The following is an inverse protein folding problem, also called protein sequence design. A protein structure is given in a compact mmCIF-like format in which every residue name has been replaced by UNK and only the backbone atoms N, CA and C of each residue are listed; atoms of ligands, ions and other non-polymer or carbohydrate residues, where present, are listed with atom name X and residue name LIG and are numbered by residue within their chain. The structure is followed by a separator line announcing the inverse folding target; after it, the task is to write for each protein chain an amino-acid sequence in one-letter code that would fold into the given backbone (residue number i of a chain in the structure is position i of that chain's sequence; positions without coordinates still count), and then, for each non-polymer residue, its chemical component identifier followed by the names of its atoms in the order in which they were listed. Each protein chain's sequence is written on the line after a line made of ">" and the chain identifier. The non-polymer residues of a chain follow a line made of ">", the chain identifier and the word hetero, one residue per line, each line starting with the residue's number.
data_IF_987625608134
#
_entry.id   IF_987625608134
#
_cell.length_a   1.000
_cell.length_b   1.000
_cell.length_c   1.000
_cell.angle_alpha   90.00
_cell.angle_beta   90.00
_cell.angle_gamma   90.00
#
_symmetry.space_group_name_H-M   'P 1'
#
loop_
_entity.id
_entity.type
_entity.pdbx_description
1 polymer ?
#
# COMPACT_ATOMS: atom_id res chain seq x y z
N UNK A 1 3.97 6.84 -5.25
CA UNK A 1 2.89 6.09 -5.54
C UNK A 1 2.83 6.31 -7.08
N UNK A 2 2.97 7.08 -7.64
CA UNK A 2 2.56 7.48 -9.40
C UNK A 2 3.86 6.87 -9.99
N UNK A 3 4.81 6.91 -9.81
CA UNK A 3 5.89 6.55 -10.68
C UNK A 3 5.51 4.48 -10.71
N UNK A 4 5.33 4.30 -9.34
CA UNK A 4 5.70 2.93 -9.19
C UNK A 4 4.06 2.23 -10.41
N UNK A 5 2.95 3.11 -10.19
CA UNK A 5 1.88 2.59 -10.80
C UNK A 5 2.33 2.78 -12.54
N UNK A 6 2.76 3.93 -12.89
CA UNK A 6 3.81 4.07 -14.16
C UNK A 6 4.28 2.66 -14.49
N UNK A 7 5.57 2.54 -13.91
CA UNK A 7 6.20 1.28 -14.13
C UNK A 7 5.25 -0.28 -14.18
N UNK A 8 3.98 -0.29 -13.46
CA UNK A 8 3.75 -1.18 -13.50
C UNK A 8 2.34 -0.99 -14.89
N UNK A 9 2.21 -0.42 -15.10
CA UNK A 9 1.03 -0.30 -16.55
C UNK A 9 1.92 -0.05 -17.33
N UNK A 10 3.49 -0.10 -17.51
CA UNK A 10 4.28 0.24 -18.74
C UNK A 10 5.37 -0.89 -18.29
N UNK A 11 4.90 -2.56 -18.14
CA UNK A 11 6.60 -3.28 -17.74
C UNK A 11 7.60 -3.42 -18.86
N UNK A 12 7.43 -3.11 -20.42
CA UNK A 12 8.19 -3.02 -21.58
C UNK A 12 8.96 -2.13 -21.23
N UNK A 13 8.42 -0.66 -21.11
CA UNK A 13 9.33 0.52 -20.41
C UNK A 13 10.80 -0.35 -19.43
N UNK A 14 10.54 -0.70 -18.79
CA UNK A 14 10.51 -1.15 -17.68
C UNK A 14 12.22 -2.49 -18.19
N UNK A 15 11.85 -3.14 -19.12
CA UNK A 15 12.48 -4.07 -19.76
C UNK A 15 13.60 -3.45 -20.58
N UNK A 16 13.32 -2.23 -21.04
CA UNK A 16 14.06 -2.04 -21.86
C UNK A 16 15.13 -1.01 -21.49
N UNK A 17 14.84 -0.65 -19.75
CA UNK A 17 15.95 0.04 -19.00
C UNK A 17 16.46 -0.82 -18.25
N UNK A 18 15.99 -1.91 -18.55
CA UNK A 18 16.53 -3.46 -17.93
C UNK A 18 18.01 -3.65 -18.93
N UNK A 19 17.67 -3.73 -20.01
CA UNK A 19 17.98 -4.09 -21.56
C UNK A 19 19.56 -4.23 -21.42
N UNK A 20 20.54 -5.14 -21.04
CA UNK A 20 21.88 -4.92 -21.58
C UNK A 20 22.65 -4.43 -22.55
N UNK A 21 22.13 -4.65 -23.98
CA UNK A 21 22.39 -4.46 -24.85
C UNK A 21 22.13 -2.80 -25.31
N UNK A 22 21.05 -2.21 -24.58
CA UNK A 22 21.59 -0.48 -24.43
C UNK A 22 22.44 0.18 -23.27
N UNK A 23 23.34 0.57 -24.10
CA UNK A 23 24.30 1.53 -22.79
C UNK A 23 23.70 2.47 -21.68
N UNK A 24 24.25 2.24 -20.91
CA UNK A 24 23.90 2.66 -19.27
C UNK A 24 23.74 4.00 -19.68
N UNK A 25 24.37 4.55 -20.39
CA UNK A 25 24.12 6.28 -20.66
C UNK A 25 22.85 6.74 -21.46
N UNK A 26 22.53 6.12 -22.25
CA UNK A 26 21.21 6.12 -22.79
C UNK A 26 20.07 6.04 -21.83
N UNK A 27 20.04 4.63 -21.32
CA UNK A 27 19.12 3.99 -20.15
C UNK A 27 18.68 5.24 -18.73
N UNK A 28 19.76 5.92 -18.59
CA UNK A 28 19.72 6.86 -17.88
C UNK A 28 19.10 8.15 -18.31
N UNK A 29 19.80 8.43 -20.00
CA UNK A 29 19.29 9.51 -20.11
C UNK A 29 17.56 9.51 -20.46
N UNK A 30 16.90 8.69 -20.88
CA UNK A 30 15.73 8.23 -21.18
C UNK A 30 14.85 8.19 -19.71
N UNK A 31 15.38 7.91 -18.76
CA UNK A 31 15.07 8.23 -16.99
C UNK A 31 14.94 9.60 -16.58
N UNK A 32 15.74 10.33 -17.13
CA UNK A 32 16.36 11.94 -17.15
C UNK A 32 14.94 12.61 -17.60
N UNK A 33 14.66 12.38 -19.05
CA UNK A 33 13.88 12.89 -20.15
C UNK A 33 12.41 12.42 -19.27
N UNK A 34 12.04 11.58 -19.26
CA UNK A 34 10.86 10.66 -18.15
C UNK A 34 10.66 11.91 -17.19
N UNK A 35 11.34 11.71 -16.58
CA UNK A 35 11.20 12.28 -15.16
C UNK A 35 11.99 13.32 -14.53
N UNK A 36 12.43 13.62 -15.06
CA UNK A 36 13.43 14.79 -14.72
C UNK A 36 13.17 16.51 -14.00
N UNK A 37 11.36 16.22 -14.61
CA UNK A 37 10.79 17.29 -15.00
C UNK A 37 9.87 17.23 -14.00
N UNK A 38 9.62 16.02 -13.64
CA UNK A 38 8.08 15.60 -12.95
C UNK A 38 8.44 14.85 -11.51
N UNK A 39 9.65 14.33 -11.26
CA UNK A 39 9.43 14.34 -10.25
C UNK A 39 10.74 14.59 -8.89
N UNK A 40 10.84 14.23 -8.08
CA UNK A 40 12.09 14.56 -7.14
C UNK A 40 12.95 13.90 -7.40
N UNK A 41 14.09 14.99 -7.51
CA UNK A 41 15.45 14.86 -7.63
C UNK A 41 15.89 13.49 -7.32
N UNK A 42 16.30 13.43 -6.65
CA UNK A 42 16.39 12.55 -5.42
C UNK A 42 16.14 10.80 -5.80
N UNK A 43 14.74 10.77 -5.85
CA UNK A 43 14.03 10.21 -6.95
C UNK A 43 14.70 9.53 -8.41
N UNK A 44 14.99 10.71 -9.20
CA UNK A 44 15.60 10.17 -10.33
C UNK A 44 16.76 9.90 -10.71
N UNK A 45 17.53 10.71 -9.32
CA UNK A 45 19.17 9.49 -9.03
C UNK A 45 19.13 8.51 -8.68
N UNK A 46 18.03 8.03 -8.18
CA UNK A 46 17.92 6.68 -7.03
C UNK A 46 17.32 5.57 -8.49
N UNK A 47 17.01 5.62 -9.23
CA UNK A 47 16.07 5.31 -10.69
C UNK A 47 17.26 4.91 -11.31
N UNK A 48 18.18 5.85 -11.60
CA UNK A 48 19.36 6.30 -12.41
C UNK A 48 20.73 5.05 -11.66
N UNK A 49 20.82 4.93 -10.65
CA UNK A 49 21.64 4.32 -9.75
C UNK A 49 20.71 2.76 -9.61
N UNK A 50 20.23 2.58 -9.91
CA UNK A 50 19.10 1.36 -10.46
C UNK A 50 19.23 0.69 -11.63
N UNK A 51 19.21 1.40 -12.37
CA UNK A 51 19.51 1.62 -13.74
C UNK A 51 20.91 0.71 -13.95
N UNK A 52 21.87 1.89 -13.47
CA UNK A 52 23.36 1.15 -13.57
C UNK A 52 23.97 0.10 -13.35
N UNK A 53 23.54 -0.26 -12.16
CA UNK A 53 23.50 -1.26 -11.31
C UNK A 53 22.43 -2.68 -11.92
N UNK A 54 21.42 -2.33 -12.91
CA UNK A 54 20.80 -3.54 -13.65
C UNK A 54 19.61 -4.01 -12.49
N UNK A 55 19.38 -3.46 -11.11
CA UNK A 55 18.49 -3.67 -10.54
C UNK A 55 17.20 -2.88 -10.66
N UNK A 56 16.53 -2.19 -11.62
CA UNK A 56 15.81 -1.40 -11.84
C UNK A 56 14.18 -2.07 -11.92
N UNK A 57 14.25 -3.45 -11.71
CA UNK A 57 13.31 -4.54 -11.63
C UNK A 57 13.00 -4.44 -9.98
N UNK A 58 13.64 -4.08 -8.87
CA UNK A 58 14.08 -3.93 -7.97
C UNK A 58 13.29 -2.77 -7.26
N UNK A 59 12.98 -1.39 -8.01
CA UNK A 59 12.33 -0.54 -7.53
C UNK A 59 11.06 -0.33 -7.03
N UNK A 60 9.85 -1.10 -7.47
CA UNK A 60 8.75 -1.29 -6.29
C UNK A 60 9.41 -1.90 -5.42
N UNK A 61 10.04 -2.82 -5.04
CA UNK A 61 10.07 -3.44 -3.71
C UNK A 61 11.07 -2.41 -2.38
N UNK A 62 12.06 -1.69 -3.02
CA UNK A 62 12.71 -0.56 -3.02
C UNK A 62 11.80 0.70 -2.08
N UNK A 63 10.83 0.93 -3.42
CA UNK A 63 9.46 1.95 -2.58
C UNK A 63 8.60 1.27 -1.37
N UNK A 64 8.08 -0.20 -1.53
CA UNK A 64 7.39 -0.53 -0.38
C UNK A 64 8.11 -0.91 1.05
N UNK A 65 9.58 -1.11 0.84
CA UNK A 65 10.22 -1.45 2.05
C UNK A 65 11.00 0.51 2.74
N UNK A 66 10.91 1.34 1.78
CA UNK A 66 10.98 2.67 2.18
C UNK A 66 9.98 3.60 2.75
N UNK A 67 8.78 3.22 2.09
CA UNK A 67 7.37 3.75 2.80
C UNK A 67 7.11 3.15 4.31
N UNK A 68 7.60 1.55 3.92
CA UNK A 68 7.20 1.27 5.34
C UNK A 68 8.19 1.10 6.82
N UNK A 69 9.57 1.89 6.65
CA UNK A 69 10.32 2.44 7.19
C UNK A 69 9.80 3.93 7.40
N UNK A 70 9.44 4.45 6.33
CA UNK A 70 8.97 6.39 6.87
C UNK A 70 7.88 6.58 7.78
N UNK A 71 6.90 5.04 7.63
CA UNK A 71 5.85 5.13 8.41
C UNK A 71 6.34 4.78 9.80
N UNK A 72 7.25 3.80 10.24
CA UNK A 72 7.82 3.34 11.23
C UNK A 72 8.30 4.75 12.03
N UNK A 73 9.42 5.12 11.28
CA UNK A 73 10.10 6.54 12.00
C UNK A 73 8.89 8.07 12.38
N UNK A 74 7.95 7.86 11.40
CA UNK A 74 7.14 9.48 11.06
C UNK A 74 6.01 8.32 12.22
N UNK A 75 5.93 7.88 12.88
CA UNK A 75 4.39 7.00 14.21
C UNK A 75 3.28 6.84 13.06
N UNK A 76 3.37 6.47 11.77
CA UNK A 76 2.08 6.38 10.93
C UNK A 76 1.64 4.75 10.75
N UNK A 77 0.73 5.05 10.91
CA UNK A 77 -0.13 3.16 11.23
C UNK A 77 -0.84 2.92 9.82
N UNK A 78 -0.51 2.69 8.83
CA UNK A 78 -1.16 1.63 7.97
C UNK A 78 -2.86 1.16 7.81
N UNK A 79 -3.69 1.79 7.62
CA UNK A 79 -4.73 0.39 7.52
C UNK A 79 -6.15 0.43 6.91
N UNK A 80 -5.97 -1.12 6.29
CA UNK A 80 -6.59 -1.87 5.19
C UNK A 80 -8.16 -1.74 6.01
N UNK A 81 -8.94 -0.70 5.02
CA UNK A 81 -10.49 -1.40 5.40
C UNK A 81 -11.03 -1.91 4.03
N UNK A 82 -11.43 -3.25 4.38
CA UNK A 82 -12.60 -4.05 3.76
C UNK A 82 -13.71 -3.84 3.55
N UNK A 83 -14.76 -3.69 2.92
CA UNK A 83 -16.03 -3.53 2.87
C UNK A 83 -16.76 -3.72 1.57
N UNK A 84 -18.11 -4.23 1.44
CA UNK A 84 -18.63 -4.30 0.45
C UNK A 84 -19.18 -3.68 -0.11
N UNK A 85 -19.38 -2.62 0.27
CA UNK A 85 -19.71 -0.82 -0.58
C UNK A 85 -18.52 0.29 -0.33
N UNK A 86 -18.53 1.27 -0.94
CA UNK A 86 -17.28 2.25 -0.53
C UNK A 86 -18.26 3.09 0.94
N UNK A 87 -17.54 3.04 1.26
CA UNK A 87 -17.38 4.24 2.52
C UNK A 87 -17.46 5.50 1.81
N UNK A 88 -18.45 6.42 3.02
CA UNK A 88 -18.88 7.68 2.64
C UNK A 88 -17.19 8.37 3.36
N UNK A 89 -16.67 9.57 2.66
CA UNK A 89 -15.59 10.53 3.21
C UNK A 89 -16.00 10.70 4.64
N UNK A 90 -17.60 10.81 5.28
CA UNK A 90 -17.36 11.12 6.92
C UNK A 90 -17.51 9.89 7.34
N UNK A 91 -17.83 8.80 7.16
CA UNK A 91 -17.17 7.53 7.48
C UNK A 91 -15.59 7.08 7.65
N UNK A 92 -15.09 7.26 6.43
CA UNK A 92 -13.55 6.99 6.43
C UNK A 92 -12.99 8.07 7.38
N UNK A 93 -13.46 9.32 7.67
CA UNK A 93 -12.93 10.45 8.61
C UNK A 93 -13.54 9.87 10.04
N UNK A 94 -14.56 10.09 10.20
CA UNK A 94 -14.73 9.05 11.61
C UNK A 94 -13.99 7.77 12.33
N UNK A 95 -13.81 6.97 11.11
CA UNK A 95 -13.31 5.57 11.28
C UNK A 95 -11.64 6.03 11.83
N UNK A 96 -10.81 6.75 11.02
CA UNK A 96 -9.62 7.51 10.84
C UNK A 96 -9.34 7.69 12.44
N UNK A 97 -10.45 8.30 13.22
CA UNK A 97 -10.21 9.15 13.95
C UNK A 97 -10.19 8.10 15.52
N UNK A 98 -10.95 7.44 14.99
CA UNK A 98 -11.17 6.08 16.38
C UNK A 98 -9.73 5.37 16.01
N UNK A 99 -9.09 4.89 15.12
CA UNK A 99 -8.13 3.92 14.78
C UNK A 99 -6.78 5.15 15.44
N UNK A 100 -6.85 6.03 15.22
CA UNK A 100 -5.46 6.85 15.58
C UNK A 100 -5.48 7.38 16.90
N UNK A 101 -7.10 7.05 17.81
CA UNK A 101 -6.90 7.33 19.19
C UNK A 101 -6.89 5.80 19.98
N UNK A 102 -7.26 4.52 19.29
CA UNK A 102 -6.87 3.11 19.68
C UNK A 102 -5.15 3.11 19.40
N UNK A 103 -4.73 3.50 18.19
CA UNK A 103 -3.00 3.18 18.50
C UNK A 103 -2.21 4.67 18.26
N UNK A 104 -3.21 5.28 18.77
CA UNK A 104 -1.74 6.48 19.80
C UNK A 104 -0.87 6.79 18.12
N UNK A 105 -1.34 6.58 16.49
CA UNK A 105 -0.55 6.72 15.61
C UNK A 105 -1.17 7.54 14.78
N UNK A 106 -0.66 8.20 13.54
CA UNK A 106 -1.45 8.84 12.78
C UNK A 106 -1.68 7.91 11.74
N UNK A 107 -3.21 7.75 11.34
CA UNK A 107 -3.55 6.51 10.38
C UNK A 107 -3.71 6.80 8.97
N UNK A 108 -3.39 6.00 7.95
CA UNK A 108 -3.19 6.19 6.70
C UNK A 108 -4.45 5.35 6.71
N UNK A 109 -5.73 5.90 6.03
CA UNK A 109 -7.01 4.45 5.34
C UNK A 109 -6.23 3.92 4.12
N UNK A 110 -6.38 2.68 3.69
CA UNK A 110 -6.23 2.35 2.17
C UNK A 110 -7.80 1.60 2.51
N UNK A 111 -8.27 2.07 1.50
CA UNK A 111 -10.01 1.34 0.98
C UNK A 111 -9.61 0.53 0.33
N UNK A 112 -10.69 -1.06 0.50
CA UNK A 112 -10.66 -2.25 -0.47
C UNK A 112 -11.79 -2.49 -0.62
N UNK A 113 -12.46 -2.59 -1.49
CA UNK A 113 -13.71 -3.18 -1.72
C UNK A 113 -14.05 -4.69 -2.39
N UNK A 114 -14.42 -5.81 -1.42
CA UNK A 114 -14.50 -7.06 -1.62
C UNK A 114 -16.29 -7.41 -1.36
N UNK A 115 -16.52 -7.92 -2.25
CA UNK A 115 -18.36 -8.11 -2.33
C UNK A 115 -18.50 -9.45 -1.38
N UNK A 116 -17.53 -10.12 -0.99
CA UNK A 116 -17.34 -11.48 -0.14
C UNK A 116 -17.62 -11.01 1.34
N UNK A 117 -17.50 -9.75 1.19
CA UNK A 117 -17.88 -8.71 3.23
C UNK A 117 -19.63 -8.86 2.92
N UNK A 118 -20.29 -9.96 3.77
CA UNK A 118 -21.68 -10.32 3.50
C UNK A 118 -22.01 -9.16 4.40
N UNK A 119 -21.74 -8.35 5.59
CA UNK A 119 -21.75 -6.77 5.84
C UNK A 119 -21.07 -6.63 7.36
N UNK A 120 -21.06 -5.14 7.25
CA UNK A 120 -19.83 -4.36 8.06
C UNK A 120 -18.79 -3.84 7.55
N UNK A 121 -17.93 -4.13 8.08
CA UNK A 121 -16.10 -3.86 7.80
C UNK A 121 -15.07 -4.60 8.36
N UNK A 122 -14.24 -4.80 7.60
CA UNK A 122 -13.17 -5.86 7.99
C UNK A 122 -11.84 -4.63 8.10
N UNK A 123 -11.06 -4.48 9.15
CA UNK A 123 -10.26 -3.07 9.41
C UNK A 123 -8.43 -4.34 9.92
N UNK A 124 -7.92 -4.02 9.07
CA UNK A 124 -6.65 -4.68 9.62
C UNK A 124 -5.51 -3.16 9.52
N UNK A 125 -4.96 -3.27 11.25
CA UNK A 125 -4.12 -2.30 11.04
C UNK A 125 -3.15 -2.76 11.91
N UNK A 126 -1.61 -2.86 11.08
CA UNK A 126 -0.12 -2.76 11.24
C UNK A 126 -0.50 -4.73 11.46
N UNK A 127 -0.98 -5.13 10.79
CA UNK A 127 -1.14 -6.72 11.07
C UNK A 127 -1.89 -7.12 11.88
N UNK A 128 -2.88 -6.48 12.66
CA UNK A 128 -3.96 -7.03 13.23
C UNK A 128 -5.24 -6.48 12.65
N UNK A 129 -5.64 -7.66 12.37
CA UNK A 129 -7.49 -7.98 12.14
C UNK A 129 -8.63 -7.37 13.61
N UNK A 130 -9.42 -6.36 12.81
CA UNK A 130 -10.42 -5.74 13.28
C UNK A 130 -11.33 -6.72 12.27
N UNK A 131 -12.51 -7.16 13.19
CA UNK A 131 -13.09 -7.87 12.46
C UNK A 131 -14.48 -7.30 13.31
N UNK A 132 -15.21 -6.84 12.23
CA UNK A 132 -16.67 -5.78 12.60
C UNK A 132 -17.72 -6.54 11.60
N UNK A 133 -17.37 -7.29 11.09
CA UNK A 133 -18.51 -8.28 10.47
C UNK A 133 -19.71 -8.63 10.64
N UNK A 134 -20.55 -8.68 10.29
CA UNK A 134 -22.20 -10.30 11.24
C UNK A 134 -21.77 -10.96 11.17
N UNK A 135 -20.82 -11.63 10.54
CA UNK A 135 -20.52 -12.85 10.00
C UNK A 135 -19.15 -13.06 11.42
N UNK A 136 -18.43 -12.49 11.88
CA UNK A 136 -17.37 -12.34 12.92
C UNK A 136 -18.41 -12.27 14.09
N UNK A 137 -19.32 -11.31 14.05
CA UNK A 137 -20.90 -11.35 15.25
C UNK A 137 -21.60 -12.44 15.66
N UNK A 138 -22.21 -13.32 14.55
CA UNK A 138 -22.48 -14.68 14.45
C UNK A 138 -21.42 -15.80 14.83
N UNK A 139 -20.43 -16.21 14.40
CA UNK A 139 -19.53 -16.53 15.13
C UNK A 139 -19.35 -16.33 16.72
N UNK A 140 -19.02 -15.65 17.20
CA UNK A 140 -18.68 -15.23 18.27
C UNK A 140 -19.86 -15.52 19.08
N UNK A 141 -21.17 -15.35 18.87
CA UNK A 141 -22.73 -15.81 19.61
C UNK A 141 -22.24 -17.01 19.39
N UNK A 142 -22.26 -17.99 18.30
CA UNK A 142 -21.90 -19.60 18.37
C UNK A 142 -21.00 -19.79 19.29
N UNK A 143 -20.23 -19.12 19.85
CA UNK A 143 -18.60 -19.63 20.47
C UNK A 143 -19.55 -19.55 21.95
N UNK A 144 -19.96 -18.19 21.91
CA UNK A 144 -20.94 -18.35 23.83
C UNK A 144 -21.69 -19.21 24.01
N UNK A 145 -22.67 -19.83 22.75
CA UNK A 145 -23.26 -20.51 23.35
C UNK A 145 -23.47 -21.29 23.42
N UNK A 146 -21.89 -22.24 22.88
CA UNK A 146 -21.56 -23.64 23.27
C UNK A 146 -20.85 -23.99 24.45
N UNK A 147 -20.25 -22.74 25.14
CA UNK A 147 -19.72 -22.62 26.48
C UNK A 147 -20.54 -22.71 27.68
N UNK A 148 -21.93 -22.34 27.29
CA UNK A 148 -23.01 -22.69 28.12
C UNK A 148 -23.98 -23.84 28.11
N UNK A 149 -23.94 -24.67 27.18
CA UNK A 149 -24.29 -25.65 26.74
C UNK A 149 -23.95 -27.26 26.68
N UNK A 150 -22.52 -26.94 28.25
CA UNK A 150 -21.68 -27.98 28.54
C UNK A 150 -21.34 -27.32 29.77
#
# INVERSE_FOLDING_TARGET
>A
KEIRNLFRENPDYVKLLCEPSVPKTERTKLIEEAFGGQAERYLVNFMKLLCERNLLGEFAGCCEEFTRRYHADHGIAEAVVTSAVALSDAQLTALKAKLEKISGKTVELVQKLDASVVAGLRVELEGKQLDGTVQARMSGISRKLNEVIV
#
